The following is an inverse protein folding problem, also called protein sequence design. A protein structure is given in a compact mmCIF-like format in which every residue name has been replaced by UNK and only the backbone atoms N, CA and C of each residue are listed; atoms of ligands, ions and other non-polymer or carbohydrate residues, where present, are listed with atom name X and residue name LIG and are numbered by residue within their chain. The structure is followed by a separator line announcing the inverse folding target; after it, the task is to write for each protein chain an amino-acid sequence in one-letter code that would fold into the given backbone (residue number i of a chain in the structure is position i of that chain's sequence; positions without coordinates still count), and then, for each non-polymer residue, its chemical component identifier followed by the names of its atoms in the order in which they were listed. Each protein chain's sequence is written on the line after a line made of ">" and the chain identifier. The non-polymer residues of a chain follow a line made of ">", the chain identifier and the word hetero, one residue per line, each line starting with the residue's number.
data_IF_644335495844
#
_entry.id   IF_644335495844
#
_cell.length_a   1.000
_cell.length_b   1.000
_cell.length_c   1.000
_cell.angle_alpha   90.00
_cell.angle_beta   90.00
_cell.angle_gamma   90.00
#
_symmetry.space_group_name_H-M   'P 1'
#
loop_
_entity.id
_entity.type
_entity.pdbx_description
1 polymer ?
#
# COMPACT_ATOMS: atom_id res chain seq x y z
N UNK A 1 -5.80 18.10 11.82
CA UNK A 1 -5.37 17.29 10.53
C UNK A 1 -6.68 17.22 9.67
N UNK A 2 -6.40 16.73 8.28
CA UNK A 2 -7.36 16.51 7.73
C UNK A 2 -7.47 14.76 8.12
N UNK A 3 -8.67 14.25 7.82
CA UNK A 3 -8.81 12.63 7.92
C UNK A 3 -9.26 12.19 6.71
N UNK A 4 -8.60 10.80 6.44
CA UNK A 4 -8.38 10.28 4.89
C UNK A 4 -9.72 9.31 5.24
N UNK A 5 -10.49 9.14 4.06
CA UNK A 5 -11.15 8.17 4.17
C UNK A 5 -11.13 7.25 2.78
N UNK A 6 -11.31 5.88 3.21
CA UNK A 6 -10.69 4.80 1.99
C UNK A 6 -11.83 5.12 0.44
N UNK A 7 -11.61 5.10 -0.33
CA UNK A 7 -12.43 5.28 -1.41
C UNK A 7 -12.46 4.04 -2.45
N UNK A 8 -11.36 3.30 -1.84
CA UNK A 8 -11.45 1.80 -2.23
C UNK A 8 -10.50 0.74 -1.43
N UNK A 9 -10.65 -0.86 -2.01
CA UNK A 9 -10.48 -1.49 -1.20
C UNK A 9 -9.67 -2.31 -2.10
N UNK A 10 -8.32 -3.15 -2.08
CA UNK A 10 -7.30 -3.75 -2.56
C UNK A 10 -8.43 -5.04 -2.31
N UNK A 11 -8.53 -6.31 -3.36
CA UNK A 11 -9.14 -7.69 -3.23
C UNK A 11 -8.02 -8.53 -3.23
N UNK A 12 -7.14 -8.91 -2.75
CA UNK A 12 -5.52 -9.51 -2.85
C UNK A 12 -6.40 -11.16 -2.70
N UNK A 13 -5.85 -12.14 -3.87
CA UNK A 13 -5.95 -13.55 -4.00
C UNK A 13 -5.39 -14.21 -2.94
N UNK A 14 -4.53 -13.36 -2.05
CA UNK A 14 -3.32 -13.62 -0.97
C UNK A 14 -4.44 -13.76 -0.18
N UNK A 15 -4.49 -15.37 0.39
CA UNK A 15 -5.23 -14.85 2.21
C UNK A 15 -4.35 -14.96 3.33
N UNK A 16 -3.60 -14.41 3.04
CA UNK A 16 -2.33 -14.53 4.51
C UNK A 16 -0.78 -13.41 4.10
N UNK A 17 -0.98 -13.07 5.35
CA UNK A 17 0.80 -11.60 4.67
C UNK A 17 1.90 -12.81 4.47
N UNK A 18 1.87 -14.06 4.61
CA UNK A 18 3.15 -14.94 4.27
C UNK A 18 2.81 -14.78 2.46
N UNK A 19 4.30 -14.44 2.16
CA UNK A 19 3.97 -14.41 0.59
C UNK A 19 3.67 -13.05 -0.22
N UNK A 20 3.02 -12.15 0.58
CA UNK A 20 2.85 -10.84 -0.15
C UNK A 20 4.63 -10.64 -0.71
N UNK A 21 4.26 -9.65 -1.33
CA UNK A 21 5.66 -9.26 -2.23
C UNK A 21 5.87 -8.21 -1.24
N UNK A 22 6.89 -7.81 -1.21
CA UNK A 22 7.56 -6.52 -0.69
C UNK A 22 7.52 -5.25 -1.37
N UNK A 23 7.39 -5.61 -2.47
CA UNK A 23 7.32 -4.00 -3.33
C UNK A 23 6.59 -4.52 -4.64
N UNK A 24 5.54 -3.53 -5.35
CA UNK A 24 4.92 -3.78 -6.03
C UNK A 24 6.01 -4.44 -7.43
N UNK A 25 5.57 -4.93 -8.78
CA UNK A 25 6.37 -5.35 -9.63
C UNK A 25 7.23 -6.75 -9.48
N UNK A 26 7.28 -7.48 -7.86
CA UNK A 26 7.91 -8.38 -8.13
C UNK A 26 7.29 -10.29 -8.21
N UNK A 27 5.97 -9.81 -8.55
CA UNK A 27 5.16 -10.94 -8.55
C UNK A 27 4.36 -10.54 -9.69
N UNK A 28 5.08 -10.94 -11.34
CA UNK A 28 4.22 -10.39 -12.15
C UNK A 28 2.90 -11.60 -12.02
N UNK A 29 2.41 -12.71 -12.21
CA UNK A 29 1.21 -13.12 -12.46
C UNK A 29 0.68 -13.09 -11.11
N UNK A 30 0.89 -12.43 -9.87
CA UNK A 30 -0.33 -11.90 -9.01
C UNK A 30 -1.37 -10.69 -9.28
N UNK A 31 -2.33 -11.12 -9.69
CA UNK A 31 -3.72 -10.05 -9.96
C UNK A 31 -4.49 -9.87 -8.86
N UNK A 32 -5.15 -8.66 -9.04
CA UNK A 32 -6.19 -8.56 -7.82
C UNK A 32 -7.13 -7.40 -7.95
N UNK A 33 -7.98 -6.73 -7.40
CA UNK A 33 -8.74 -6.10 -7.86
C UNK A 33 -8.60 -5.14 -6.46
N UNK A 34 -9.15 -3.84 -7.77
CA UNK A 34 -9.07 -2.22 -6.53
C UNK A 34 -11.12 -2.14 -7.24
N UNK A 35 -11.48 -2.14 -5.21
CA UNK A 35 -13.09 -2.08 -5.37
C UNK A 35 -13.37 -1.08 -5.03
N UNK A 36 -13.86 -0.01 -5.50
CA UNK A 36 -14.66 1.36 -5.61
C UNK A 36 -15.07 1.32 -4.09
N UNK A 37 -15.70 2.11 -3.31
CA UNK A 37 -16.60 2.34 -2.27
C UNK A 37 -17.85 2.96 -3.08
N UNK A 38 -19.30 2.32 -2.76
CA UNK A 38 -20.44 2.88 -3.45
C UNK A 38 -20.28 4.32 -4.10
N UNK A 39 -19.68 5.04 -2.76
CA UNK A 39 -20.18 6.57 -3.46
C UNK A 39 -19.14 7.31 -4.27
N UNK A 40 -18.13 6.77 -4.84
CA UNK A 40 -17.14 6.78 -5.63
C UNK A 40 -16.94 5.82 -7.24
N UNK A 41 -17.81 4.61 -7.36
CA UNK A 41 -18.33 4.32 -8.43
C UNK A 41 -19.12 5.02 -9.27
N UNK A 42 -18.14 6.19 -9.97
CA UNK A 42 -18.30 6.61 -10.77
C UNK A 42 -18.15 7.32 -12.27
N UNK A 43 -18.43 7.09 -13.04
CA UNK A 43 -18.00 6.83 -15.01
C UNK A 43 -17.21 7.71 -14.69
N UNK A 44 -17.63 9.18 -14.42
CA UNK A 44 -17.07 10.38 -14.75
C UNK A 44 -15.24 10.26 -13.87
N UNK A 45 -15.35 9.78 -13.05
CA UNK A 45 -14.24 9.83 -11.78
C UNK A 45 -13.11 8.51 -12.55
N UNK A 46 -13.19 7.29 -13.56
CA UNK A 46 -12.88 6.53 -14.09
C UNK A 46 -12.51 7.13 -15.00
N UNK A 47 -12.84 7.87 -16.10
CA UNK A 47 -12.65 8.12 -17.73
C UNK A 47 -11.17 8.66 -17.94
N UNK A 48 -10.87 7.80 -18.73
CA UNK A 48 -9.73 7.75 -19.29
C UNK A 48 -8.68 6.95 -18.50
N UNK A 49 -8.71 6.55 -17.90
CA UNK A 49 -8.06 5.63 -17.08
C UNK A 49 -7.16 4.55 -18.02
N UNK A 50 -8.37 4.04 -18.57
CA UNK A 50 -7.96 2.97 -19.73
C UNK A 50 -6.88 3.39 -20.80
N UNK A 51 -6.16 4.63 -20.72
CA UNK A 51 -5.30 5.00 -21.94
C UNK A 51 -4.03 5.32 -21.19
N UNK A 52 -3.73 4.56 -19.87
CA UNK A 52 -2.70 4.23 -19.07
C UNK A 52 -2.03 3.02 -19.10
N UNK A 53 -1.28 2.30 -19.03
CA UNK A 53 -0.74 1.40 -18.35
C UNK A 53 -0.49 0.85 -17.23
N UNK A 54 -0.51 2.39 -16.21
CA UNK A 54 0.37 2.23 -15.14
C UNK A 54 -0.76 2.78 -13.87
N UNK A 55 -1.19 2.61 -12.71
CA UNK A 55 -1.44 3.38 -11.87
C UNK A 55 -0.39 3.36 -10.78
N UNK A 56 -0.54 4.70 -9.75
CA UNK A 56 -0.29 5.38 -8.28
C UNK A 56 -1.09 4.49 -7.46
N UNK A 57 -1.27 4.11 -6.91
CA UNK A 57 -1.89 3.91 -5.63
C UNK A 57 -1.25 4.18 -4.37
N UNK A 58 -2.05 5.08 -3.86
CA UNK A 58 -2.27 5.31 -2.21
C UNK A 58 -2.65 4.61 -1.28
N UNK A 59 -2.44 4.34 -0.27
CA UNK A 59 -3.57 3.13 0.51
C UNK A 59 -2.84 3.15 1.78
N UNK A 60 -3.93 2.62 2.85
CA UNK A 60 -3.49 2.55 4.48
C UNK A 60 -3.47 1.23 4.18
N UNK A 61 -2.33 1.31 5.65
CA UNK A 61 -1.46 -0.45 5.59
C UNK A 61 -2.94 -1.12 6.97
N UNK A 62 -3.81 -1.51 6.26
CA UNK A 62 -5.23 -2.27 7.61
C UNK A 62 -4.57 -3.42 8.44
N UNK A 63 -3.43 -4.00 8.27
CA UNK A 63 -3.11 -4.87 9.27
C UNK A 63 -1.51 -4.27 10.33
N UNK A 64 -1.24 -3.32 10.25
CA UNK A 64 -0.06 -1.79 10.84
C UNK A 64 -1.05 -2.03 12.28
N UNK A 65 -0.36 -2.66 13.54
CA UNK A 65 -0.88 -2.37 14.73
C UNK A 65 -1.03 -0.71 14.94
N UNK A 66 -2.23 -0.12 15.27
CA UNK A 66 -1.89 1.56 16.26
C UNK A 66 -1.35 1.33 17.47
N UNK A 67 0.14 1.81 17.18
CA UNK A 67 0.88 2.10 18.27
C UNK A 67 0.56 3.54 18.51
N UNK A 68 0.38 3.98 19.59
CA UNK A 68 -0.02 4.61 20.74
C UNK A 68 1.42 5.92 20.43
N UNK A 69 2.51 4.81 20.15
CA UNK A 69 4.14 5.42 20.37
C UNK A 69 4.21 5.43 18.60
N UNK A 70 5.04 6.41 17.81
CA UNK A 70 5.23 6.73 17.11
C UNK A 70 6.63 6.42 16.73
N UNK A 71 7.45 5.26 16.07
CA UNK A 71 8.80 4.76 15.68
C UNK A 71 9.50 5.21 14.14
N UNK A 72 10.43 6.40 14.92
CA UNK A 72 11.51 6.97 14.06
C UNK A 72 11.77 5.80 13.20
N UNK A 73 12.69 4.74 13.63
CA UNK A 73 13.58 3.62 13.03
C UNK A 73 12.85 2.37 13.17
N UNK A 74 13.33 1.34 12.43
CA UNK A 74 12.90 0.49 11.95
C UNK A 74 14.08 -0.41 11.85
N UNK A 75 14.03 -1.91 11.52
CA UNK A 75 14.81 -3.02 11.43
C UNK A 75 14.39 -3.67 9.70
N UNK A 76 14.99 -3.22 8.91
CA UNK A 76 14.23 -3.65 7.77
C UNK A 76 14.91 -5.41 7.21
N UNK A 77 14.03 -5.88 6.89
CA UNK A 77 14.23 -7.28 6.68
C UNK A 77 15.80 -7.11 5.93
N UNK A 78 15.76 -6.33 5.02
CA UNK A 78 16.94 -6.70 3.67
C UNK A 78 17.85 -6.22 4.01
N UNK A 79 18.71 -5.91 5.36
CA UNK A 79 20.15 -5.34 6.10
C UNK A 79 20.18 -6.56 6.96
N UNK A 80 19.59 -7.59 7.00
CA UNK A 80 19.78 -8.63 8.02
C UNK A 80 19.40 -8.74 9.48
N UNK A 81 18.42 -7.56 9.48
CA UNK A 81 17.72 -7.29 10.61
C UNK A 81 18.52 -6.37 11.81
N UNK A 82 19.52 -6.40 11.86
CA UNK A 82 20.63 -6.64 12.80
C UNK A 82 20.81 -4.72 12.88
N UNK A 83 20.92 -3.77 11.62
CA UNK A 83 20.81 -2.87 11.48
C UNK A 83 19.62 -1.95 11.28
N UNK A 84 19.28 -0.76 12.36
CA UNK A 84 18.51 -0.25 12.58
C UNK A 84 18.41 1.42 11.78
N UNK A 85 17.38 1.23 10.87
CA UNK A 85 17.33 2.99 10.03
C UNK A 85 16.57 3.92 10.35
N UNK A 86 16.50 4.94 10.07
CA UNK A 86 15.34 5.58 10.46
C UNK A 86 14.20 5.88 9.50
N UNK A 87 13.10 5.77 9.76
CA UNK A 87 11.62 5.07 8.74
C UNK A 87 11.73 6.03 7.95
N UNK A 88 11.73 7.16 7.28
CA UNK A 88 12.39 7.94 6.03
C UNK A 88 12.29 7.58 5.12
N UNK A 89 14.17 7.07 5.21
CA UNK A 89 15.39 6.18 4.74
C UNK A 89 14.81 4.92 4.32
N UNK A 90 13.54 4.65 4.47
CA UNK A 90 12.83 2.96 4.42
C UNK A 90 11.64 3.29 3.49
N UNK A 91 10.94 1.73 3.11
CA UNK A 91 9.64 1.68 2.68
C UNK A 91 9.21 0.92 3.89
N UNK A 92 9.29 1.10 5.30
CA UNK A 92 8.49 0.21 6.42
C UNK A 92 7.14 0.42 6.46
N UNK A 93 5.75 0.52 6.52
CA UNK A 93 4.70 0.31 6.40
C UNK A 93 4.58 0.97 8.13
N UNK A 94 5.55 0.54 9.04
CA UNK A 94 5.40 1.51 10.25
C UNK A 94 6.05 2.60 9.96
N UNK A 95 5.14 3.81 9.98
CA UNK A 95 5.65 5.23 9.73
C UNK A 95 5.10 6.43 10.15
N UNK A 96 4.33 7.99 10.77
CA UNK A 96 3.74 8.59 11.58
C UNK A 96 2.46 8.43 10.80
N UNK A 97 2.66 8.59 9.38
CA UNK A 97 1.10 8.33 8.39
C UNK A 97 1.64 6.77 7.75
N UNK A 98 0.93 6.12 7.91
CA UNK A 98 0.76 4.43 7.46
C UNK A 98 0.35 4.29 6.06
N UNK A 99 0.86 5.13 5.37
CA UNK A 99 0.46 5.12 3.74
C UNK A 99 1.18 4.61 2.87
N UNK A 100 1.13 3.51 2.08
CA UNK A 100 2.21 2.83 1.30
C UNK A 100 1.79 3.59 0.23
N UNK A 101 2.80 3.40 -1.22
CA UNK A 101 2.89 3.93 -2.45
C UNK A 101 3.46 2.67 -3.61
N UNK A 102 2.58 2.10 -4.94
CA UNK A 102 2.65 1.23 -4.87
C UNK A 102 1.93 1.80 -6.73
N UNK A 103 3.32 1.38 -7.87
CA UNK A 103 3.10 1.56 -9.59
C UNK A 103 2.68 0.11 -9.51
N UNK A 104 0.96 0.20 -10.54
CA UNK A 104 0.99 -1.19 -10.15
C UNK A 104 0.32 -1.08 -12.16
N UNK A 105 0.70 -2.55 -12.73
CA UNK A 105 0.19 -2.11 -13.95
C UNK A 105 -1.81 -2.92 -14.41
N UNK A 106 -2.35 -2.31 -15.04
CA UNK A 106 -3.55 -1.93 -14.78
C UNK A 106 -4.22 -3.57 -15.33
#
# INVERSE_FOLDING_TARGET
>A
MKEIEPIAFFRSPLTSKFGIPRQSGLAHNLVGRIVFEKKYQREEALRGLEDFDYLWLIWGFSANPSSNEIKFTVRPPRLGGNKRLGVFATRSPFRPNGLGLSSVLI
#
